data_IF_849112138998
#
_entry.id   IF_849112138998
#
_cell.length_a   1.000
_cell.length_b   1.000
_cell.length_c   1.000
_cell.angle_alpha   90.00
_cell.angle_beta   90.00
_cell.angle_gamma   90.00
#
_symmetry.space_group_name_H-M   'P 1'
#
loop_
_entity.id
_entity.type
_entity.pdbx_description
1 polymer ?
#
# COMPACT_ATOMS: atom_id res chain seq x y z
N UNK A 1 3.38 -0.60 17.47
CA UNK A 1 3.46 -2.32 16.98
C UNK A 1 2.82 -2.73 17.73
N UNK A 2 2.50 -4.22 17.45
CA UNK A 2 1.63 -5.39 18.29
C UNK A 2 2.46 -6.23 17.97
N UNK A 3 2.74 -6.87 19.33
CA UNK A 3 3.48 -8.10 19.45
C UNK A 3 2.45 -9.21 18.89
N UNK A 4 3.11 -10.54 18.36
CA UNK A 4 2.00 -11.49 18.83
C UNK A 4 0.84 -11.68 17.96
N UNK A 5 0.52 -10.64 16.84
CA UNK A 5 -0.42 -10.18 16.04
C UNK A 5 -0.55 -11.06 15.56
N UNK A 6 -1.94 -11.74 14.95
CA UNK A 6 -2.36 -12.91 14.81
C UNK A 6 -3.68 -12.28 13.31
N UNK A 7 -3.81 -13.61 12.05
CA UNK A 7 -4.65 -12.87 11.48
C UNK A 7 -4.42 -14.84 10.47
N UNK A 8 -5.18 -14.53 9.36
CA UNK A 8 -5.62 -15.57 8.28
C UNK A 8 -4.58 -15.39 7.51
N UNK A 9 -4.54 -16.17 7.03
CA UNK A 9 -3.44 -16.06 5.62
C UNK A 9 -4.03 -15.38 4.57
N UNK A 10 -5.35 -15.62 4.30
CA UNK A 10 -6.27 -14.77 3.13
C UNK A 10 -6.18 -13.32 3.51
N UNK A 11 -6.13 -12.82 5.06
CA UNK A 11 -5.91 -11.68 4.86
C UNK A 11 -4.97 -10.67 4.95
N UNK A 12 -3.59 -11.20 4.70
CA UNK A 12 -2.51 -11.40 3.61
C UNK A 12 -2.91 -10.59 2.48
N UNK A 13 -2.91 -9.07 1.63
CA UNK A 13 -3.18 -8.74 0.61
C UNK A 13 -1.74 -8.56 -0.77
N UNK A 14 -0.72 -8.49 0.23
CA UNK A 14 0.94 -8.18 -0.76
C UNK A 14 1.89 -8.71 -0.13
N UNK A 15 3.02 -9.19 -0.70
CA UNK A 15 4.01 -9.33 -0.30
C UNK A 15 5.16 -8.38 -0.32
N UNK A 16 6.25 -8.39 0.45
CA UNK A 16 7.58 -7.61 -0.07
C UNK A 16 8.30 -8.33 -0.81
N UNK A 17 8.92 -9.76 -0.77
CA UNK A 17 10.00 -9.75 -1.60
C UNK A 17 9.21 -11.39 -2.84
N UNK A 18 9.48 -11.07 -4.21
CA UNK A 18 9.06 -12.32 -4.68
C UNK A 18 9.69 -12.27 -6.21
N UNK A 19 9.87 -13.46 -6.37
CA UNK A 19 11.20 -13.78 -7.76
C UNK A 19 10.25 -13.47 -8.70
N UNK A 20 8.92 -13.06 -8.45
CA UNK A 20 8.08 -12.72 -9.70
C UNK A 20 7.75 -11.15 -9.42
N UNK A 21 7.99 -9.92 -10.55
CA UNK A 21 7.60 -8.70 -10.27
C UNK A 21 6.23 -8.85 -9.92
N UNK A 22 5.75 -8.41 -8.43
CA UNK A 22 4.38 -8.10 -7.85
C UNK A 22 3.63 -7.14 -8.72
N UNK A 23 4.18 -6.14 -9.57
CA UNK A 23 3.70 -5.52 -10.03
C UNK A 23 2.93 -5.75 -11.39
N UNK A 24 2.91 -6.85 -12.01
CA UNK A 24 2.23 -7.66 -13.23
C UNK A 24 0.97 -8.43 -12.62
N UNK A 25 0.57 -8.24 -11.25
CA UNK A 25 -0.53 -8.98 -10.60
C UNK A 25 -1.38 -8.08 -10.55
N UNK A 26 -2.88 -8.52 -10.42
CA UNK A 26 -3.77 -7.02 -9.52
C UNK A 26 -3.76 -7.43 -8.60
N UNK A 27 -3.46 -8.92 -8.08
CA UNK A 27 -4.02 -9.43 -6.84
C UNK A 27 -2.91 -10.63 -6.37
N UNK A 28 -2.82 -11.16 -5.06
CA UNK A 28 -2.32 -12.33 -4.93
C UNK A 28 -2.99 -13.79 -5.58
N UNK A 29 -4.13 -13.82 -5.46
CA UNK A 29 -4.85 -14.65 -6.36
C UNK A 29 -4.23 -14.71 -8.19
N UNK A 30 -4.49 -13.16 -8.53
CA UNK A 30 -4.29 -13.57 -9.69
C UNK A 30 -2.71 -14.27 -10.02
N UNK A 31 -2.05 -13.75 -8.94
CA UNK A 31 -0.24 -14.28 -9.00
C UNK A 31 -0.25 -15.94 -8.78
N UNK A 32 -1.17 -16.32 -7.74
CA UNK A 32 -1.12 -17.69 -7.79
C UNK A 32 -1.90 -18.09 -9.04
N UNK A 33 -2.77 -17.74 -9.51
CA UNK A 33 -3.19 -18.61 -11.13
C UNK A 33 -2.00 -18.42 -11.89
N UNK A 34 -1.46 -17.64 -12.36
CA UNK A 34 -0.54 -17.48 -13.18
C UNK A 34 1.04 -17.99 -12.89
N UNK A 35 1.49 -17.90 -12.03
CA UNK A 35 2.97 -18.50 -11.17
C UNK A 35 2.63 -19.45 -10.45
N UNK A 36 1.61 -19.84 -10.31
CA UNK A 36 2.12 -21.34 -9.10
C UNK A 36 1.15 -22.44 -9.77
N UNK A 37 0.63 -22.27 -11.10
CA UNK A 37 -0.43 -23.63 -11.28
C UNK A 37 0.52 -25.07 -11.52
N UNK A 38 1.87 -25.37 -11.40
CA UNK A 38 1.89 -26.21 -10.46
C UNK A 38 1.96 -26.92 -9.08
N UNK A 39 1.28 -25.65 -8.35
CA UNK A 39 0.62 -26.52 -7.12
C UNK A 39 -0.98 -26.03 -7.14
N UNK A 40 -1.61 -25.04 -8.01
CA UNK A 40 -2.82 -24.65 -7.86
C UNK A 40 -4.00 -24.82 -8.84
N UNK A 41 -3.39 -26.04 -10.22
CA UNK A 41 -3.96 -26.52 -11.17
C UNK A 41 -5.16 -27.44 -10.60
N UNK A 42 -4.81 -27.77 -9.38
CA UNK A 42 -5.84 -28.66 -8.72
C UNK A 42 -5.75 -28.72 -7.35
N UNK A 43 -7.09 -28.23 -6.91
CA UNK A 43 -7.67 -27.35 -5.68
C UNK A 43 -7.81 -28.98 -4.52
N UNK A 44 -6.79 -29.18 -4.01
CA UNK A 44 -6.59 -30.52 -3.10
C UNK A 44 -6.51 -29.72 -2.04
N UNK A 45 -6.20 -30.43 -0.88
CA UNK A 45 -5.52 -30.89 0.60
C UNK A 45 -4.24 -31.22 0.21
N UNK A 46 -4.02 -32.15 -0.28
CA UNK A 46 -2.45 -32.59 -0.22
C UNK A 46 -1.76 -31.72 -1.25
N UNK A 47 -2.34 -30.53 -2.10
CA UNK A 47 -1.47 -29.72 -2.65
C UNK A 47 -1.53 -28.31 -1.71
N UNK A 48 -2.69 -27.92 -0.74
CA UNK A 48 -2.86 -26.92 0.01
C UNK A 48 -1.43 -27.08 1.16
N UNK A 49 -1.11 -28.92 1.40
CA UNK A 49 -0.66 -29.27 2.56
C UNK A 49 1.00 -28.67 1.88
N UNK A 50 1.35 -29.37 0.49
CA UNK A 50 2.57 -29.29 -0.11
C UNK A 50 2.80 -27.84 -0.32
N UNK A 51 2.14 -26.87 -0.45
CA UNK A 51 1.97 -25.36 -0.39
C UNK A 51 2.86 -24.48 1.02
N UNK A 52 1.69 -25.29 2.07
CA UNK A 52 2.16 -24.69 3.24
C UNK A 52 3.74 -25.25 4.11
N UNK A 53 3.28 -26.51 3.47
CA UNK A 53 4.87 -27.08 3.68
C UNK A 53 6.44 -26.91 3.64
N UNK A 54 6.22 -25.87 2.40
CA UNK A 54 7.31 -24.79 1.93
C UNK A 54 8.00 -24.06 3.23
N UNK A 55 9.52 -24.61 3.66
CA UNK A 55 9.97 -24.14 4.67
C UNK A 55 10.78 -23.01 4.63
N UNK A 56 10.32 -22.10 3.18
CA UNK A 56 10.84 -20.74 2.93
C UNK A 56 9.61 -19.68 3.83
N UNK A 57 8.37 -20.27 3.63
CA UNK A 57 7.54 -19.33 4.45
C UNK A 57 8.00 -19.80 5.59
N UNK A 58 8.61 -18.91 6.21
CA UNK A 58 9.32 -18.66 7.56
C UNK A 58 8.54 -18.15 8.25
N UNK A 59 7.44 -17.12 9.00
CA UNK A 59 6.34 -16.51 9.17
C UNK A 59 5.70 -18.22 9.76
N UNK A 60 5.73 -19.31 9.08
CA UNK A 60 4.92 -20.85 9.74
C UNK A 60 6.16 -21.65 10.38
N UNK A 61 7.04 -21.23 9.84
CA UNK A 61 8.23 -22.77 10.14
C UNK A 61 9.38 -21.98 11.00
N UNK A 62 9.49 -21.13 11.18
CA UNK A 62 11.15 -20.98 12.07
C UNK A 62 10.08 -20.06 13.78
N UNK A 63 10.87 -20.54 14.73
CA UNK A 63 10.41 -19.32 15.95
C UNK A 63 11.06 -18.62 16.22
N UNK A 64 12.16 -18.12 15.49
CA UNK A 64 13.16 -16.85 15.08
C UNK A 64 12.82 -16.45 13.25
N UNK A 65 12.10 -15.19 13.00
CA UNK A 65 12.39 -15.06 11.93
C UNK A 65 12.33 -13.40 11.47
N UNK A 66 13.07 -13.44 10.45
CA UNK A 66 12.57 -11.39 10.04
C UNK A 66 11.47 -11.10 9.11
N UNK A 67 10.40 -12.31 9.02
CA UNK A 67 9.56 -12.04 8.55
C UNK A 67 8.08 -11.12 9.52
N UNK A 68 7.93 -10.24 8.93
CA UNK A 68 6.67 -9.29 9.85
C UNK A 68 5.54 -9.28 8.94
N UNK A 69 4.41 -8.71 9.81
CA UNK A 69 3.40 -7.86 9.34
C UNK A 69 3.39 -6.36 8.73
N UNK A 70 3.23 -5.60 7.41
CA UNK A 70 3.14 -4.29 7.90
C UNK A 70 2.26 -4.21 7.08
N UNK A 71 1.36 -3.07 7.98
CA UNK A 71 0.43 -2.18 7.16
C UNK A 71 0.39 -0.36 7.31
N UNK A 72 -0.04 -0.10 6.42
CA UNK A 72 -0.15 1.26 6.55
C UNK A 72 -1.29 1.92 6.18
N UNK A 73 -1.44 3.23 7.41
CA UNK A 73 -2.70 3.79 7.35
C UNK A 73 -3.59 4.30 6.34
N UNK A 74 -2.58 4.52 4.95
CA UNK A 74 -3.32 5.52 4.35
C UNK A 74 -3.98 4.00 2.99
N UNK A 75 -4.06 3.01 3.59
CA UNK A 75 -4.56 2.01 2.13
C UNK A 75 -4.92 0.80 3.58
N UNK A 76 -4.35 0.63 4.53
CA UNK A 76 -5.24 -0.32 5.83
C UNK A 76 -5.15 -1.73 5.12
N UNK A 77 -4.38 -1.71 4.35
CA UNK A 77 -3.82 -3.19 3.91
C UNK A 77 -2.80 -3.68 4.64
N UNK A 78 -2.83 -5.32 5.13
CA UNK A 78 -2.09 -6.17 4.94
C UNK A 78 -1.00 -6.58 4.14
N UNK A 79 0.37 -6.28 4.81
CA UNK A 79 1.69 -6.82 3.63
C UNK A 79 2.49 -7.62 4.84
N UNK A 80 2.33 -9.21 4.15
CA UNK A 80 3.65 -9.88 4.38
C UNK A 80 5.13 -9.29 3.94
N UNK A 81 5.91 -9.03 5.04
CA UNK A 81 7.41 -8.79 5.15
C UNK A 81 8.00 -9.71 4.92
N UNK A 82 8.11 -10.73 3.93
CA UNK A 82 9.01 -11.99 3.48
C UNK A 82 10.07 -12.04 3.47
N UNK A 83 10.84 -12.69 3.42
CA UNK A 83 12.14 -12.70 2.94
C UNK A 83 12.25 -13.93 1.82
N UNK A 84 11.19 -15.29 1.15
CA UNK A 84 11.18 -15.99 0.59
C UNK A 84 9.90 -16.62 0.84
N UNK A 85 9.96 -17.79 -0.02
CA UNK A 85 8.53 -18.56 0.00
C UNK A 85 7.23 -17.73 -1.02
N UNK A 86 7.34 -16.93 -1.59
CA UNK A 86 6.16 -16.22 -2.14
C UNK A 86 5.60 -16.96 -2.81
N UNK A 87 5.54 -17.75 -4.04
CA UNK A 87 5.13 -18.69 -4.67
C UNK A 87 4.28 -19.77 -3.93
N UNK A 88 4.72 -20.63 -2.99
CA UNK A 88 4.19 -21.30 -1.99
C UNK A 88 3.08 -20.27 -1.54
N UNK A 89 3.83 -19.43 -0.41
CA UNK A 89 2.69 -18.65 0.37
C UNK A 89 1.58 -18.26 -0.56
N UNK A 90 1.48 -17.76 -1.81
CA UNK A 90 -0.11 -17.31 -2.48
C UNK A 90 -0.49 -18.76 -2.78
N UNK A 91 0.27 -19.41 -3.43
CA UNK A 91 -0.28 -20.78 -3.19
C UNK A 91 -1.49 -21.35 -2.12
N UNK A 92 -0.43 -21.39 -1.15
CA UNK A 92 -0.92 -22.08 -0.12
C UNK A 92 -2.45 -21.21 0.54
N UNK A 93 -2.24 -20.22 0.38
CA UNK A 93 -3.33 -18.86 0.49
C UNK A 93 -4.49 -18.92 0.02
N UNK A 94 -4.58 -19.30 -1.87
CA UNK A 94 -5.33 -19.24 -2.53
C UNK A 94 -6.23 -20.65 -2.55
N UNK A 95 -5.44 -21.65 -2.13
CA UNK A 95 -6.18 -23.15 -2.02
C UNK A 95 -6.92 -22.96 -0.45
N UNK A 96 -6.64 -22.82 0.30
CA UNK A 96 -6.94 -22.36 1.78
C UNK A 96 -8.46 -21.49 1.65
N UNK A 97 -8.05 -20.54 0.63
CA UNK A 97 -9.49 -19.63 0.61
C UNK A 97 -10.42 -20.77 0.22
N UNK A 98 -10.16 -21.76 -1.20
CA UNK A 98 -10.87 -22.33 -1.69
C UNK A 98 -11.27 -23.82 -1.39
N UNK A 99 -10.75 -23.97 -0.47
CA UNK A 99 -10.90 -25.54 0.65
C UNK A 99 -11.75 -24.80 1.68
N UNK A 100 -11.93 -23.56 2.11
CA UNK A 100 -12.29 -23.00 3.42
C UNK A 100 -11.48 -23.75 4.37
N UNK A 101 -10.36 -24.33 4.44
CA UNK A 101 -9.48 -24.39 5.38
C UNK A 101 -8.67 -22.69 6.06
N UNK A 102 -8.77 -23.00 7.68
CA UNK A 102 -8.10 -21.76 8.14
C UNK A 102 -6.63 -22.07 8.38
N UNK A 103 -5.51 -21.04 8.07
CA UNK A 103 -4.26 -21.02 8.09
C UNK A 103 -4.27 -19.76 8.80
N UNK A 104 -4.29 -19.98 10.23
CA UNK A 104 -4.15 -18.87 11.25
C UNK A 104 -2.41 -18.59 11.09
N UNK A 105 -1.88 -17.51 11.04
CA UNK A 105 -0.86 -16.43 10.76
C UNK A 105 -0.31 -15.68 12.18
N UNK A 106 0.97 -16.09 12.65
CA UNK A 106 1.10 -15.34 14.07
C UNK A 106 2.43 -14.00 13.50
N UNK A 107 2.89 -13.08 13.93
CA UNK A 107 4.29 -12.58 14.09
C UNK A 107 3.92 -10.76 14.53
N UNK A 108 4.87 -9.80 14.34
CA UNK A 108 4.94 -9.00 14.53
C UNK A 108 4.28 -8.18 13.65
N UNK A 109 3.03 -6.97 14.19
CA UNK A 109 2.92 -5.97 12.87
C UNK A 109 2.86 -4.90 13.48
N UNK A 110 3.76 -3.95 12.10
CA UNK A 110 4.17 -3.05 12.32
C UNK A 110 3.21 -1.84 11.64
N UNK A 111 2.63 -1.02 12.23
CA UNK A 111 1.89 -0.11 11.93
C UNK A 111 2.69 1.57 11.26
N UNK A 112 2.43 2.15 10.22
CA UNK A 112 3.20 2.92 9.71
C UNK A 112 2.00 4.24 9.20
N UNK A 113 2.62 5.18 9.58
CA UNK A 113 1.70 6.31 9.33
C UNK A 113 2.23 7.60 8.90
N UNK A 114 1.82 8.55 8.27
CA UNK A 114 2.12 9.82 8.22
C UNK A 114 2.21 10.24 9.41
N UNK A 115 3.90 11.25 9.47
CA UNK A 115 3.73 12.06 10.48
C UNK A 115 3.44 13.71 10.21
N UNK A 116 1.97 13.34 11.48
CA UNK A 116 1.18 14.70 11.54
C UNK A 116 2.28 15.79 11.80
N UNK A 117 3.16 15.84 12.19
CA UNK A 117 3.82 17.03 12.15
C UNK A 117 4.93 17.12 10.90
N UNK A 118 5.55 16.27 9.95
CA UNK A 118 5.88 16.67 9.07
C UNK A 118 5.40 17.39 7.95
N UNK A 119 3.51 16.79 8.13
CA UNK A 119 2.75 17.19 7.31
C UNK A 119 2.65 18.83 7.42
N UNK A 120 2.64 19.37 8.34
CA UNK A 120 1.59 20.30 8.98
C UNK A 120 2.85 20.95 8.55
N UNK A 121 4.31 20.87 8.80
CA UNK A 121 5.45 21.76 8.32
C UNK A 121 5.04 21.92 6.79
N UNK A 122 5.34 21.16 5.85
CA UNK A 122 4.88 21.00 4.63
C UNK A 122 3.89 21.66 3.93
N UNK A 123 2.63 21.35 4.27
CA UNK A 123 1.48 22.52 4.26
C UNK A 123 1.45 24.09 4.56
N UNK A 124 2.12 24.26 6.29
CA UNK A 124 2.54 25.36 6.65
C UNK A 124 3.93 26.24 5.71
N UNK A 125 4.44 25.50 4.91
CA UNK A 125 5.60 26.42 4.05
C UNK A 125 5.28 25.86 2.50
N UNK A 126 4.10 25.25 2.05
CA UNK A 126 4.10 25.01 0.87
C UNK A 126 2.40 24.87 0.47
N UNK A 127 1.60 25.35 -0.54
CA UNK A 127 0.57 25.05 -0.85
C UNK A 127 1.16 23.71 -2.22
N UNK A 128 0.39 22.77 -1.87
CA UNK A 128 0.74 21.34 -3.03
C UNK A 128 -0.61 20.80 -3.44
N UNK A 129 0.00 20.78 -4.74
CA UNK A 129 -1.14 19.91 -5.71
C UNK A 129 -0.52 18.53 -6.46
N UNK A 130 -1.51 18.11 -6.65
CA UNK A 130 -0.84 16.72 -7.38
C UNK A 130 -1.25 17.62 -9.33
N UNK A 131 -0.70 16.60 -10.29
CA UNK A 131 -0.63 17.29 -11.61
C UNK A 131 -0.89 16.10 -12.13
N UNK A 132 -1.10 15.79 -13.47
CA UNK A 132 -1.29 14.56 -14.07
C UNK A 132 0.17 14.48 -14.84
N UNK A 133 0.68 13.38 -15.71
CA UNK A 133 1.86 13.29 -16.39
C UNK A 133 1.30 13.32 -17.63
N UNK A 134 1.14 14.89 -17.97
CA UNK A 134 1.30 15.39 -19.48
C UNK A 134 2.62 16.24 -19.54
N UNK A 135 3.39 15.66 -20.22
CA UNK A 135 4.66 16.55 -20.41
C UNK A 135 4.66 17.70 -21.29
N UNK A 136 3.64 17.79 -21.95
CA UNK A 136 3.49 19.25 -23.19
C UNK A 136 2.19 20.09 -21.81
N UNK A 137 1.37 19.49 -21.14
CA UNK A 137 1.08 20.37 -20.31
C UNK A 137 1.48 21.14 -19.17
N UNK A 138 2.55 20.25 -18.90
CA UNK A 138 3.58 20.33 -17.56
C UNK A 138 4.76 21.48 -18.41
N UNK A 139 4.99 21.51 -19.03
CA UNK A 139 6.09 22.48 -20.17
C UNK A 139 5.59 23.15 -20.32
N UNK A 140 4.29 24.33 -20.82
CA UNK A 140 3.66 25.07 -20.76
C UNK A 140 3.26 26.02 -19.31
N UNK A 141 3.03 24.98 -18.21
CA UNK A 141 3.06 24.95 -17.06
C UNK A 141 4.06 25.65 -16.37
N UNK A 142 5.54 25.22 -16.86
CA UNK A 142 6.31 25.41 -16.06
C UNK A 142 7.36 26.48 -17.07
N UNK A 143 6.89 27.45 -18.13
CA UNK A 143 7.09 27.95 -19.22
C UNK A 143 5.90 29.48 -18.72
N UNK A 144 4.83 29.04 -17.98
CA UNK A 144 4.11 30.34 -17.53
C UNK A 144 4.52 31.05 -16.37
N UNK A 145 4.83 29.75 -15.58
CA UNK A 145 5.37 29.92 -13.50
C UNK A 145 6.98 30.93 -13.96
N UNK A 146 7.48 30.38 -14.79
CA UNK A 146 9.13 30.95 -15.36
C UNK A 146 8.59 32.75 -15.91
N UNK A 147 7.33 32.97 -17.11
CA UNK A 147 7.43 33.99 -17.37
C UNK A 147 6.69 35.01 -16.34
N UNK A 148 6.04 34.26 -15.53
CA UNK A 148 4.94 35.35 -14.45
C UNK A 148 6.37 35.65 -13.31
N UNK A 149 7.71 34.67 -12.97
CA UNK A 149 8.42 34.54 -12.32
C UNK A 149 8.19 34.14 -10.80
N UNK A 150 7.35 33.17 -10.69
CA UNK A 150 6.60 32.95 -9.42
C UNK A 150 7.80 31.49 -9.61
N UNK A 151 8.64 31.21 -8.11
CA UNK A 151 9.18 29.64 -7.57
C UNK A 151 8.01 29.10 -7.31
N UNK A 152 8.61 27.74 -8.20
CA UNK A 152 7.98 26.39 -7.07
C UNK A 152 8.43 25.29 -7.16
N UNK A 153 8.51 24.22 -6.62
CA UNK A 153 9.19 23.36 -6.75
C UNK A 153 8.15 22.15 -7.23
N UNK A 154 9.00 20.95 -7.63
CA UNK A 154 7.98 19.76 -8.12
C UNK A 154 9.06 18.32 -7.58
N UNK A 155 8.11 17.45 -7.72
CA UNK A 155 8.68 16.14 -8.00
C UNK A 155 7.22 15.30 -8.19
N UNK A 156 8.27 13.81 -9.23
CA UNK A 156 7.55 12.80 -9.75
C UNK A 156 6.97 12.18 -9.07
N UNK A 157 5.46 11.89 -8.63
CA UNK A 157 4.48 10.76 -8.18
C UNK A 157 5.16 9.77 -8.41
N UNK A 158 4.52 8.38 -7.14
CA UNK A 158 4.85 7.59 -7.36
C UNK A 158 4.49 6.88 -8.81
N UNK A 159 5.26 6.13 -9.31
CA UNK A 159 5.05 5.35 -10.91
C UNK A 159 3.75 4.83 -11.31
N UNK A 160 2.31 4.28 -9.92
CA UNK A 160 1.76 3.83 -10.45
C UNK A 160 0.19 5.24 -10.74
N UNK A 161 0.61 6.02 -9.98
CA UNK A 161 -0.01 7.57 -10.10
C UNK A 161 -0.32 8.47 -11.45
N UNK A 162 1.10 7.85 -12.03
CA UNK A 162 1.54 9.00 -13.11
C UNK A 162 1.35 10.09 -13.21
N UNK A 163 2.35 10.79 -12.36
CA UNK A 163 1.88 12.46 -11.70
C UNK A 163 3.37 13.59 -11.33
N UNK A 164 2.36 14.53 -11.09
CA UNK A 164 4.14 15.39 -10.37
C UNK A 164 3.09 16.17 -9.43
N UNK A 165 3.62 16.03 -8.02
CA UNK A 165 3.61 16.63 -6.77
C UNK A 165 4.03 18.17 -7.27
N UNK A 166 3.30 19.51 -7.27
CA UNK A 166 3.37 20.51 -7.43
C UNK A 166 3.73 21.31 -6.22
N UNK A 167 4.82 21.82 -5.69
CA UNK A 167 5.01 22.29 -4.08
C UNK A 167 5.06 24.35 -4.47
N UNK A 168 4.15 25.38 -4.11
CA UNK A 168 3.89 27.01 -4.28
C UNK A 168 4.12 27.13 -3.16
N UNK A 169 5.39 27.65 -2.90
CA UNK A 169 5.73 28.51 -1.39
C UNK A 169 4.84 29.72 -1.23
N UNK A 170 4.24 29.51 0.08
CA UNK A 170 3.90 30.02 0.78
C UNK A 170 4.63 31.51 1.41
N UNK A 171 5.57 31.42 1.20
CA UNK A 171 6.31 32.67 1.53
C UNK A 171 6.72 33.89 0.09
N UNK A 172 5.93 33.45 -1.16
CA UNK A 172 6.24 33.76 -2.66
C UNK A 172 4.31 34.23 -2.81
N UNK A 173 4.93 35.55 -2.86
CA UNK A 173 3.20 36.55 -2.81
C UNK A 173 2.57 36.24 -4.62
N UNK A 174 3.58 35.83 -5.59
CA UNK A 174 3.14 35.43 -6.60
C UNK A 174 2.82 34.16 -7.29
N UNK A 175 3.57 33.28 -6.38
CA UNK A 175 2.80 31.75 -6.49
C UNK A 175 1.03 31.58 -5.58
N UNK A 176 1.48 32.51 -4.67
CA UNK A 176 0.27 32.71 -3.94
C UNK A 176 -1.13 33.20 -4.84
N UNK A 177 -0.77 33.91 -5.72
CA UNK A 177 -1.93 34.33 -6.96
C UNK A 177 -2.01 33.36 -7.53
N UNK A 178 -1.44 32.47 -8.02
CA UNK A 178 -1.12 31.02 -9.24
C UNK A 178 -2.29 30.57 -8.06
N UNK A 179 -2.93 30.00 -6.48
CA UNK A 179 -3.23 29.14 -5.95
C UNK A 179 -4.90 29.25 -6.23
N UNK A 180 -5.48 30.01 -6.54
CA UNK A 180 -6.65 30.13 -6.56
C UNK A 180 -7.00 29.71 -8.28
N UNK A 181 -6.05 30.23 -9.13
CA UNK A 181 -6.64 29.01 -10.37
C UNK A 181 -5.93 27.82 -10.12
N UNK A 182 -5.50 27.19 -9.70
CA UNK A 182 -5.15 25.86 -9.26
C UNK A 182 -6.60 25.43 -8.87
N UNK A 183 -6.58 25.60 -8.05
CA UNK A 183 -8.28 25.07 -7.19
C UNK A 183 -9.50 25.52 -8.49
N UNK A 184 -9.83 26.46 -9.17
CA UNK A 184 -10.46 27.19 -9.78
C UNK A 184 -10.28 25.79 -10.79
N UNK A 185 -9.30 25.54 -11.87
CA UNK A 185 -8.85 24.59 -12.80
C UNK A 185 -9.40 22.96 -12.18
N UNK A 186 -9.49 22.83 -10.69
CA UNK A 186 -10.13 21.33 -9.98
C UNK A 186 -8.93 20.42 -10.45
N UNK A 187 -7.31 21.09 -10.02
CA UNK A 187 -6.35 20.20 -9.67
C UNK A 187 -6.01 19.72 -8.22
N UNK A 188 -5.85 18.45 -7.78
CA UNK A 188 -6.12 17.49 -6.69
C UNK A 188 -5.40 18.43 -5.80
N UNK A 189 -5.49 18.64 -4.60
CA UNK A 189 -5.24 19.08 -3.53
C UNK A 189 -4.75 18.30 -2.65
N UNK A 190 -3.59 18.04 -2.86
CA UNK A 190 -2.29 17.21 -2.80
C UNK A 190 -2.42 17.28 -1.43
N UNK A 191 -1.90 18.62 -0.61
CA UNK A 191 -1.95 19.31 0.71
C UNK A 191 -2.66 18.88 1.69
N UNK A 192 -4.29 18.84 1.47
CA UNK A 192 -5.42 19.31 1.79
C UNK A 192 -5.56 17.36 2.30
N UNK A 193 -5.43 16.62 1.29
CA UNK A 193 -5.69 15.08 1.09
C UNK A 193 -4.36 14.49 2.44
N UNK A 194 -3.19 15.25 2.27
CA UNK A 194 -1.90 14.54 3.26
C UNK A 194 -2.31 14.90 4.37
N UNK A 195 -2.96 16.04 4.64
CA UNK A 195 -3.43 16.99 6.09
C UNK A 195 -4.30 15.44 6.40
N UNK A 196 -5.61 15.89 5.97
CA UNK A 196 -6.58 14.06 6.62
C UNK A 196 -5.75 13.03 6.54
N UNK A 197 -5.00 12.27 5.41
CA UNK A 197 -4.38 11.07 5.98
C UNK A 197 -3.92 11.26 7.00
N UNK A 198 -3.05 12.06 7.62
CA UNK A 198 -2.08 12.28 8.73
C UNK A 198 -2.68 12.23 10.14
N UNK A 199 -4.19 12.55 10.25
CA UNK A 199 -4.82 13.21 10.99
C UNK A 199 -5.84 12.10 11.50
N UNK A 200 -5.57 11.11 10.59
CA UNK A 200 -6.72 9.48 11.13
C UNK A 200 -6.49 9.32 12.01
N UNK A 201 -7.33 8.91 13.00
CA UNK A 201 -7.23 7.90 14.35
C UNK A 201 -6.00 6.47 13.64
N UNK A 202 -5.18 5.87 14.70
CA UNK A 202 -4.79 4.56 14.69
C UNK A 202 -5.97 4.16 14.62
N UNK A 203 -5.38 2.79 13.72
CA UNK A 203 -6.54 1.85 13.58
C UNK A 203 -5.80 0.39 13.03
N UNK A 204 -5.76 -0.59 13.51
CA UNK A 204 -5.75 -1.87 13.71
C UNK A 204 -6.17 -2.34 11.97
N UNK A 205 -5.54 -3.05 11.28
CA UNK A 205 -6.07 -3.70 10.06
C UNK A 205 -7.21 -4.62 9.83
N UNK A 206 -8.45 -4.12 9.45
CA UNK A 206 -9.64 -5.09 9.17
C UNK A 206 -9.38 -6.38 8.67
N UNK A 207 -9.41 -7.08 9.53
CA UNK A 207 -9.15 -9.17 9.01
C UNK A 207 -10.69 -9.31 8.74
N UNK A 208 -10.58 -10.05 7.57
CA UNK A 208 -11.92 -10.71 7.90
C UNK A 208 -12.64 -11.66 8.62
N UNK A 209 -11.15 -12.43 9.27
CA UNK A 209 -11.45 -13.59 10.62
C UNK A 209 -12.36 -12.60 11.47
N UNK A 210 -11.82 -11.08 11.81
CA UNK A 210 -12.75 -10.58 12.96
C UNK A 210 -13.90 -10.44 12.60
N UNK A 211 -14.40 -10.58 11.77
CA UNK A 211 -15.93 -10.91 11.77
C UNK A 211 -16.82 -12.30 11.80
N UNK A 212 -16.28 -13.42 11.83
CA UNK A 212 -16.28 -14.80 11.75
C UNK A 212 -16.70 -15.01 13.39
N UNK A 213 -15.76 -14.22 13.84
CA UNK A 213 -16.12 -14.32 15.75
C UNK A 213 -17.38 -13.76 16.69
N UNK A 214 -17.95 -12.71 15.34
CA UNK A 214 -19.16 -11.83 16.08
C UNK A 214 -20.55 -12.94 15.80
N UNK A 215 -20.66 -13.80 15.06
CA UNK A 215 -21.87 -14.05 14.61
C UNK A 215 -22.52 -15.08 15.61
N UNK A 216 -23.44 -15.43 16.25
CA UNK A 216 -23.83 -15.99 17.38
C UNK A 216 -24.23 -17.00 16.64
N UNK A 217 -23.80 -18.30 17.40
CA UNK A 217 -24.23 -19.36 16.57
C UNK A 217 -25.58 -19.92 17.18
N UNK A 218 -26.65 -19.44 16.46
CA UNK A 218 -27.92 -20.15 16.52
C UNK A 218 -28.19 -22.06 16.81
#
# INVERSE_FOLDING_TARGET
>A
MVESWECEIQDVQGLCASKSELRDFESLDAMAVARTQYLVGEITHANLEKSLGWYEIRILHRDSTDDFFACHQWDGRVFLMNSGGSHHFVAGRYLAARLEVPVPLKGLLRVHRLSQAAVSRLVGEYEVFALNDDSEAFQRFFDAMREYRAGFLWTPLPRHLDGRAVFLPRGDARAMRIVPLMRAAGHFDLGAHLQELSARPVRLPRIASARRQMEPVE
#
